data_IF_131485708185
#
_entry.id   IF_131485708185
#
_cell.length_a   1.000
_cell.length_b   1.000
_cell.length_c   1.000
_cell.angle_alpha   90.00
_cell.angle_beta   90.00
_cell.angle_gamma   90.00
#
_symmetry.space_group_name_H-M   'P 1'
#
loop_
_entity.id
_entity.type
_entity.pdbx_description
1 polymer ?
#
# COMPACT_ATOMS: atom_id res chain seq x y z
N UNK A 1 6.33 13.14 -21.47
CA UNK A 1 7.21 14.60 -22.04
C UNK A 1 7.69 14.37 -23.31
N UNK A 2 8.71 15.19 -23.91
CA UNK A 2 9.58 14.67 -24.74
C UNK A 2 11.18 13.75 -24.12
N UNK A 3 11.72 13.33 -25.39
CA UNK A 3 13.09 12.66 -24.79
C UNK A 3 14.30 13.56 -24.02
N UNK A 4 14.03 14.54 -24.54
CA UNK A 4 14.88 15.62 -23.88
C UNK A 4 14.27 16.49 -22.21
N UNK A 5 13.16 16.10 -21.98
CA UNK A 5 11.99 16.55 -20.87
C UNK A 5 12.07 18.05 -20.60
N UNK A 6 11.86 18.55 -21.63
CA UNK A 6 11.38 19.94 -22.26
C UNK A 6 10.28 20.41 -22.31
N UNK A 7 9.45 19.85 -22.80
CA UNK A 7 8.22 19.68 -22.91
C UNK A 7 7.21 18.37 -22.55
N UNK A 8 6.39 19.41 -22.13
CA UNK A 8 5.13 17.90 -21.38
C UNK A 8 3.82 18.16 -21.77
N UNK A 9 3.08 17.33 -22.26
CA UNK A 9 1.67 17.08 -22.06
C UNK A 9 1.08 17.08 -20.65
N UNK A 10 -0.03 17.29 -20.68
CA UNK A 10 -0.75 18.05 -19.62
C UNK A 10 -2.40 17.09 -19.65
N UNK A 11 -2.80 16.15 -19.17
CA UNK A 11 -3.84 15.20 -19.71
C UNK A 11 -4.77 15.45 -17.78
N UNK A 12 -5.78 15.94 -18.13
CA UNK A 12 -6.77 15.73 -17.08
C UNK A 12 -7.30 17.45 -16.58
N UNK A 13 -8.60 17.40 -15.55
CA UNK A 13 -8.17 16.58 -14.22
C UNK A 13 -8.95 14.92 -14.79
N UNK A 14 -8.04 14.36 -14.15
CA UNK A 14 -8.53 12.83 -14.39
C UNK A 14 -9.60 12.79 -12.77
N UNK A 15 -10.38 12.14 -12.18
CA UNK A 15 -11.34 11.92 -11.09
C UNK A 15 -11.43 13.15 -10.60
N UNK A 16 -12.08 14.34 -11.20
CA UNK A 16 -12.29 15.71 -11.06
C UNK A 16 -13.34 15.39 -9.10
N UNK A 17 -12.87 15.80 -8.25
CA UNK A 17 -13.22 15.87 -6.82
C UNK A 17 -12.89 14.42 -6.40
N UNK A 18 -12.42 13.93 -6.38
CA UNK A 18 -11.82 12.77 -5.79
C UNK A 18 -9.97 13.22 -5.01
N UNK A 19 -9.96 12.70 -3.98
CA UNK A 19 -8.77 12.65 -3.33
C UNK A 19 -7.76 11.21 -4.01
N UNK A 20 -6.43 11.62 -4.69
CA UNK A 20 -6.18 10.44 -5.08
C UNK A 20 -4.48 10.44 -3.75
N UNK A 21 -4.91 9.34 -3.07
CA UNK A 21 -3.89 8.91 -2.12
C UNK A 21 -2.38 8.67 -2.46
N UNK A 22 -2.18 7.62 -3.74
CA UNK A 22 -0.82 7.79 -4.10
C UNK A 22 -1.50 7.06 -5.68
N UNK A 23 -0.28 7.07 -6.46
CA UNK A 23 -0.32 6.64 -7.93
C UNK A 23 0.71 6.42 -8.62
N UNK A 24 0.73 4.75 -9.19
CA UNK A 24 2.13 4.18 -9.43
C UNK A 24 1.85 2.76 -10.66
N UNK A 25 2.84 3.29 -11.75
CA UNK A 25 2.78 2.70 -13.01
C UNK A 25 4.04 1.30 -12.79
N UNK A 26 3.22 0.27 -13.14
CA UNK A 26 4.11 -0.94 -13.73
C UNK A 26 5.57 -1.01 -14.00
N UNK A 27 6.89 -0.99 -13.46
CA UNK A 27 8.00 -1.10 -14.07
C UNK A 27 8.25 -2.40 -15.38
N UNK A 28 7.42 -3.13 -15.15
CA UNK A 28 7.11 -4.18 -15.98
C UNK A 28 6.21 -4.76 -17.01
N UNK A 29 4.89 -3.62 -16.82
CA UNK A 29 3.95 -2.98 -17.88
C UNK A 29 3.67 -1.49 -17.85
N UNK A 30 4.39 -1.00 -18.50
CA UNK A 30 4.08 0.61 -19.18
C UNK A 30 3.02 1.03 -19.72
N UNK A 31 1.83 -0.08 -19.75
CA UNK A 31 1.00 0.62 -19.68
C UNK A 31 -0.44 0.26 -18.73
N UNK A 32 0.22 -0.20 -17.76
CA UNK A 32 -1.01 -0.58 -16.12
C UNK A 32 -0.15 0.65 -15.22
N UNK A 33 -1.16 1.31 -14.87
CA UNK A 33 -1.10 2.41 -13.46
C UNK A 33 -2.01 1.98 -12.79
N UNK A 34 -1.90 1.95 -11.20
CA UNK A 34 -2.89 2.26 -10.36
C UNK A 34 -3.35 2.91 -9.52
N UNK A 35 -4.31 3.54 -9.30
CA UNK A 35 -4.11 4.63 -8.42
C UNK A 35 -5.78 4.46 -7.19
N UNK A 36 -4.76 4.71 -5.88
CA UNK A 36 -5.66 4.88 -4.99
C UNK A 36 -6.58 6.25 -4.53
N UNK A 37 -7.91 5.80 -4.59
CA UNK A 37 -8.94 7.04 -4.54
C UNK A 37 -9.25 7.03 -3.23
N UNK A 38 -10.15 8.28 -2.83
CA UNK A 38 -11.09 8.18 -1.72
C UNK A 38 -11.85 9.69 -1.89
N UNK A 39 -12.98 9.49 -1.51
CA UNK A 39 -13.86 10.48 -0.97
C UNK A 39 -14.96 9.95 0.07
N UNK A 40 -15.66 11.57 0.75
CA UNK A 40 -16.55 11.32 1.72
C UNK A 40 -17.59 10.58 1.68
N UNK A 41 -17.84 10.46 0.57
CA UNK A 41 -19.15 9.51 0.41
C UNK A 41 -19.52 7.83 -0.30
N UNK A 42 -17.83 7.69 -1.01
CA UNK A 42 -17.60 6.50 -1.41
C UNK A 42 -16.17 5.74 -0.53
N UNK A 43 -15.72 6.67 0.17
CA UNK A 43 -14.66 5.90 1.46
C UNK A 43 -13.97 5.62 -0.47
N UNK A 44 -12.97 4.53 0.27
CA UNK A 44 -11.36 4.50 -0.45
C UNK A 44 -12.62 3.72 -1.86
N UNK A 45 -11.67 3.84 -3.17
CA UNK A 45 -11.67 3.19 -4.18
C UNK A 45 -10.57 2.50 -4.96
N UNK A 46 -10.09 1.56 -5.54
CA UNK A 46 -9.30 1.47 -6.45
C UNK A 46 -9.39 1.51 -8.15
N UNK A 47 -8.56 2.10 -8.38
CA UNK A 47 -8.51 2.40 -9.85
C UNK A 47 -7.39 1.60 -10.98
N UNK A 48 -7.66 1.00 -11.88
CA UNK A 48 -6.26 0.80 -12.75
C UNK A 48 -6.55 1.05 -14.58
N UNK A 49 -5.57 1.24 -14.59
CA UNK A 49 -5.49 1.53 -16.29
C UNK A 49 -4.46 1.05 -16.70
N UNK A 50 -4.89 -0.14 -18.38
CA UNK A 50 -4.15 -0.69 -18.83
C UNK A 50 -4.18 0.03 -20.13
N UNK A 51 -4.14 1.20 -19.99
CA UNK A 51 -3.45 1.95 -21.90
C UNK A 51 -2.57 3.47 -21.08
N UNK A 52 -2.01 3.42 -20.28
CA UNK A 52 -1.07 4.35 -20.02
C UNK A 52 -1.57 5.74 -19.70
N UNK A 53 -3.12 5.33 -18.79
CA UNK A 53 -3.88 6.67 -18.19
C UNK A 53 -4.80 7.15 -19.26
N UNK A 54 -5.30 6.74 -20.10
CA UNK A 54 -6.10 7.38 -21.05
C UNK A 54 -7.55 6.77 -20.77
N UNK A 55 -7.60 5.91 -20.03
CA UNK A 55 -8.83 5.23 -19.31
C UNK A 55 -8.55 4.40 -18.42
N UNK A 56 -9.45 4.63 -16.99
CA UNK A 56 -9.50 3.82 -16.10
C UNK A 56 -10.60 2.90 -15.91
N UNK A 57 -10.30 1.93 -14.84
CA UNK A 57 -11.62 1.02 -14.61
C UNK A 57 -12.03 1.06 -13.28
N UNK A 58 -12.44 0.88 -12.06
CA UNK A 58 -12.65 0.12 -10.90
C UNK A 58 -11.93 -1.14 -10.90
N UNK A 59 -11.55 -1.55 -9.93
CA UNK A 59 -10.63 -2.53 -9.65
C UNK A 59 -11.24 -3.10 -8.41
N UNK A 60 -11.12 -4.31 -7.58
CA UNK A 60 -11.96 -5.10 -6.52
C UNK A 60 -10.85 -4.18 -5.03
N UNK A 61 -11.67 -3.89 -4.43
CA UNK A 61 -12.01 -2.74 -3.46
C UNK A 61 -12.28 -3.51 -1.67
N UNK A 62 -11.86 -4.94 -2.04
CA UNK A 62 -12.55 -5.76 -0.47
C UNK A 62 -10.73 -6.21 0.02
N UNK A 63 -10.69 -5.37 1.17
CA UNK A 63 -9.31 -5.37 1.86
C UNK A 63 -9.70 -5.73 2.56
N UNK A 64 -10.02 -7.02 2.96
CA UNK A 64 -10.39 -7.92 4.34
C UNK A 64 -9.27 -8.10 4.85
N UNK A 65 -9.43 -8.49 6.59
CA UNK A 65 -8.18 -8.92 7.29
C UNK A 65 -8.23 -10.35 6.79
N UNK A 66 -6.99 -11.23 7.61
CA UNK A 66 -6.95 -12.56 7.54
C UNK A 66 -7.58 -13.32 8.37
N UNK A 67 -8.23 -13.89 8.92
CA UNK A 67 -8.67 -14.43 9.94
C UNK A 67 -9.01 -13.75 10.73
N UNK A 68 -8.64 -13.73 12.39
CA UNK A 68 -9.22 -12.70 13.32
C UNK A 68 -7.75 -11.94 13.74
N UNK A 69 -8.15 -10.64 13.45
CA UNK A 69 -6.90 -9.62 12.99
C UNK A 69 -6.29 -9.11 14.51
N UNK A 70 -7.25 -9.64 15.90
CA UNK A 70 -7.32 -9.39 17.04
C UNK A 70 -7.20 -8.10 17.21
N UNK A 71 -6.05 -6.91 17.87
CA UNK A 71 -6.64 -5.42 18.30
C UNK A 71 -5.35 -4.84 17.93
N UNK A 72 -5.14 -3.24 18.13
CA UNK A 72 -3.68 -2.83 18.21
C UNK A 72 -4.29 -1.45 19.17
N UNK A 73 -2.98 -1.13 19.75
CA UNK A 73 -3.43 0.37 20.88
C UNK A 73 -3.76 1.32 19.76
N UNK A 74 -4.89 2.05 20.47
CA UNK A 74 -5.32 3.81 20.25
C UNK A 74 -4.29 4.92 21.09
N UNK A 75 -4.40 5.65 20.61
CA UNK A 75 -3.87 7.12 21.37
C UNK A 75 -3.96 7.21 22.79
N UNK A 76 -5.12 6.67 23.57
CA UNK A 76 -5.14 6.51 24.85
C UNK A 76 -4.62 4.96 25.62
N UNK A 77 -3.76 4.41 24.87
CA UNK A 77 -3.88 3.08 25.06
C UNK A 77 -4.90 1.75 25.34
N UNK A 78 -5.95 2.43 24.33
CA UNK A 78 -6.87 0.91 24.78
C UNK A 78 -6.85 0.33 23.46
N UNK A 79 -7.26 -0.92 23.61
CA UNK A 79 -7.27 -1.83 22.23
C UNK A 79 -8.31 -1.91 21.69
N UNK A 80 -8.13 -1.44 20.07
CA UNK A 80 -9.41 -1.29 19.46
C UNK A 80 -9.37 -1.87 18.29
N UNK A 81 -9.73 -2.90 17.60
CA UNK A 81 -10.28 -3.83 16.37
C UNK A 81 -8.99 -3.06 15.06
N UNK A 82 -8.73 -3.84 14.57
CA UNK A 82 -8.25 -3.25 13.29
C UNK A 82 -9.27 -3.10 12.22
N UNK A 83 -9.23 -1.82 11.47
CA UNK A 83 -9.81 -1.54 10.68
C UNK A 83 -9.28 -0.97 8.82
N UNK A 84 -9.91 -1.32 8.20
CA UNK A 84 -9.73 -0.87 7.25
C UNK A 84 -10.32 0.70 6.69
N UNK A 85 -9.34 1.20 6.08
CA UNK A 85 -9.57 2.75 6.01
C UNK A 85 -9.65 3.24 4.71
N UNK A 86 -8.05 3.12 3.95
CA UNK A 86 -8.07 3.62 3.23
C UNK A 86 -6.22 2.42 2.57
N UNK A 87 -6.11 2.48 1.33
CA UNK A 87 -5.03 2.77 0.74
C UNK A 87 -4.04 3.60 0.11
N UNK A 88 -2.69 3.45 1.19
CA UNK A 88 -1.61 4.61 1.13
C UNK A 88 -0.49 4.77 0.16
N UNK A 89 -0.24 3.29 -0.12
CA UNK A 89 0.66 3.05 -0.90
C UNK A 89 0.12 1.70 -2.05
N UNK A 90 1.20 1.98 -3.20
CA UNK A 90 0.63 0.93 -3.93
C UNK A 90 2.09 0.42 -4.88
N UNK A 91 2.59 -0.47 -4.84
CA UNK A 91 4.06 -1.04 -5.25
C UNK A 91 3.53 -2.27 -6.37
N UNK A 92 3.36 -1.90 -7.44
CA UNK A 92 3.59 -3.07 -8.51
C UNK A 92 4.77 -3.73 -8.57
N UNK A 93 5.03 -4.92 -8.87
CA UNK A 93 6.07 -5.94 -8.95
C UNK A 93 7.16 -5.79 -10.00
N UNK A 94 8.27 -5.84 -9.51
CA UNK A 94 9.17 -5.67 -10.36
C UNK A 94 9.87 -6.53 -11.76
N UNK A 95 8.84 -7.31 -11.65
CA UNK A 95 9.12 -8.95 -12.16
C UNK A 95 8.32 -9.58 -13.25
N UNK A 96 6.62 -8.74 -11.91
CA UNK A 96 4.97 -10.16 -12.33
C UNK A 96 4.16 -8.67 -12.86
N UNK A 97 3.97 -8.50 -14.05
CA UNK A 97 2.72 -7.73 -14.58
C UNK A 97 1.09 -7.60 -13.60
N UNK A 98 1.03 -8.64 -12.82
CA UNK A 98 -0.33 -8.75 -12.55
C UNK A 98 0.10 -8.34 -11.18
N UNK A 99 1.39 -8.38 -10.19
CA UNK A 99 1.57 -8.53 -9.03
C UNK A 99 1.29 -7.13 -8.31
N UNK A 100 0.62 -6.68 -7.62
CA UNK A 100 0.73 -5.28 -6.80
C UNK A 100 0.91 -5.61 -5.12
N UNK A 101 1.47 -4.85 -4.83
CA UNK A 101 1.10 -5.09 -3.35
C UNK A 101 0.64 -3.20 -2.52
N UNK A 102 -0.37 -3.36 -2.03
CA UNK A 102 -1.28 -2.14 -1.36
C UNK A 102 -0.35 -2.24 0.42
N UNK A 103 0.08 -0.93 0.46
CA UNK A 103 -0.05 -0.53 1.67
C UNK A 103 -1.15 0.12 2.30
N UNK A 104 -2.07 -0.15 3.34
CA UNK A 104 -3.01 0.43 3.93
C UNK A 104 -3.00 0.94 5.67
N UNK A 105 -4.31 1.43 5.93
CA UNK A 105 -4.49 2.00 7.32
C UNK A 105 -5.13 1.19 7.75
N UNK A 106 -5.65 0.31 9.01
CA UNK A 106 -4.67 0.74 9.62
C UNK A 106 -3.62 -0.81 9.40
N UNK A 107 -2.51 -0.18 9.36
CA UNK A 107 -0.63 -0.78 9.21
C UNK A 107 -0.68 -2.32 8.43
N UNK A 108 -1.57 -2.62 7.63
CA UNK A 108 -1.73 -4.21 6.87
C UNK A 108 -0.95 -3.49 5.10
N UNK A 109 -0.45 -4.82 5.08
CA UNK A 109 0.25 -5.45 3.35
C UNK A 109 -0.67 -6.46 2.84
N UNK A 110 -1.18 -5.52 2.23
CA UNK A 110 -1.88 -6.88 0.94
C UNK A 110 -1.04 -7.06 -0.80
N UNK A 111 -1.81 -7.89 -1.02
CA UNK A 111 -0.87 -8.16 -1.96
C UNK A 111 -2.09 -8.98 -2.79
N UNK A 112 -2.26 -7.95 -4.31
CA UNK A 112 -2.64 -8.39 -5.99
C UNK A 112 -2.07 -9.62 -6.29
N UNK A 113 -2.01 -10.78 -6.59
CA UNK A 113 -1.71 -11.57 -8.33
C UNK A 113 -2.58 -11.76 -9.66
N UNK A 114 -3.67 -10.59 -9.62
CA UNK A 114 -4.72 -10.76 -10.59
C UNK A 114 -4.73 -9.40 -11.24
N UNK A 115 -4.01 -8.30 -10.56
CA UNK A 115 -3.87 -6.90 -11.44
C UNK A 115 -4.85 -6.21 -10.74
N UNK A 116 -5.30 -6.30 -9.36
CA UNK A 116 -6.27 -5.60 -8.32
C UNK A 116 -7.31 -6.40 -8.22
N UNK A 117 -7.82 -7.52 -8.77
CA UNK A 117 -9.60 -7.84 -8.95
C UNK A 117 -9.42 -8.89 -7.60
N UNK A 118 -8.40 -9.21 -7.38
CA UNK A 118 -8.73 -9.56 -5.48
C UNK A 118 -7.60 -9.35 -4.61
N UNK A 119 -7.35 -8.72 -3.43
CA UNK A 119 -6.56 -8.96 -2.27
C UNK A 119 -6.48 -9.74 -1.52
N UNK A 120 -5.43 -10.58 -0.90
CA UNK A 120 -5.17 -11.20 0.33
C UNK A 120 -4.30 -10.23 0.82
N UNK A 121 -4.38 -10.19 2.52
CA UNK A 121 -3.73 -9.55 3.23
C UNK A 121 -2.40 -10.61 3.50
N UNK A 122 -0.92 -9.75 4.07
CA UNK A 122 0.10 -10.56 4.65
C UNK A 122 0.00 -10.58 5.74
N UNK A 123 -0.56 -11.48 6.73
CA UNK A 123 -0.70 -11.37 8.01
C UNK A 123 0.38 -11.13 9.28
N UNK A 124 1.47 -12.11 8.57
CA UNK A 124 2.86 -12.05 9.40
C UNK A 124 3.39 -11.06 9.58
N UNK A 125 3.07 -9.69 8.86
CA UNK A 125 3.53 -7.90 9.39
C UNK A 125 3.12 -7.58 11.25
N UNK A 126 1.67 -8.17 10.83
CA UNK A 126 1.20 -8.02 12.62
C UNK A 126 1.36 -8.63 13.93
N UNK A 127 2.15 -9.97 13.32
CA UNK A 127 2.89 -10.98 14.35
C UNK A 127 3.82 -9.99 15.00
N UNK A 128 4.82 -8.94 14.43
CA UNK A 128 5.83 -8.26 14.86
C UNK A 128 5.22 -7.71 16.11
N UNK A 129 4.32 -8.04 16.94
CA UNK A 129 4.01 -6.85 18.31
C UNK A 129 3.01 -5.88 17.67
N UNK A 130 2.31 -6.14 16.79
CA UNK A 130 0.92 -5.30 16.03
C UNK A 130 0.46 -4.72 17.12
N UNK A 131 -0.16 -6.12 18.21
CA UNK A 131 -1.11 -5.18 19.22
C UNK A 131 -0.21 -4.53 20.25
N UNK A 132 0.41 -4.05 19.62
CA UNK A 132 1.18 -2.85 20.49
C UNK A 132 1.42 -1.70 19.73
N UNK A 133 1.06 -1.80 18.50
CA UNK A 133 1.37 -0.54 17.31
C UNK A 133 -0.10 1.01 18.21
N UNK A 134 0.32 1.90 17.61
CA UNK A 134 -0.30 2.71 18.19
C UNK A 134 -0.28 4.06 16.71
N UNK A 135 -1.38 4.34 16.27
CA UNK A 135 -1.56 5.64 15.34
C UNK A 135 -0.86 6.77 15.47
N UNK A 136 -0.12 7.33 15.02
CA UNK A 136 0.36 8.58 14.36
C UNK A 136 -1.21 9.71 14.28
N UNK A 137 -1.03 11.38 14.60
CA UNK A 137 -1.89 12.24 14.26
C UNK A 137 -2.57 11.79 12.72
N UNK A 138 -1.62 11.35 11.83
CA UNK A 138 -2.11 11.05 10.55
C UNK A 138 -2.83 9.91 10.71
N UNK A 139 -2.75 8.60 11.41
CA UNK A 139 -3.09 6.99 11.22
C UNK A 139 -2.02 6.53 11.78
N UNK A 140 -2.24 4.98 11.46
CA UNK A 140 -1.55 4.44 11.39
C UNK A 140 -1.21 3.46 10.04
N UNK A 141 -0.55 4.25 9.45
CA UNK A 141 -0.63 3.78 7.64
C UNK A 141 0.61 3.34 7.30
N UNK A 142 0.80 2.17 6.43
CA UNK A 142 1.77 1.71 5.85
C UNK A 142 2.14 2.70 4.59
N UNK A 143 3.18 2.94 4.57
CA UNK A 143 3.22 4.52 3.33
C UNK A 143 4.77 3.77 2.48
N UNK A 144 5.10 3.05 2.95
CA UNK A 144 6.48 2.64 2.32
C UNK A 144 6.34 1.20 1.89
N UNK A 145 6.67 0.32 0.70
CA UNK A 145 7.15 -0.76 0.34
C UNK A 145 8.45 -0.59 -0.70
N UNK A 146 9.26 -1.25 -0.45
CA UNK A 146 10.52 -1.44 -0.98
C UNK A 146 10.73 -2.79 -1.59
N UNK A 147 10.80 -3.19 -3.21
CA UNK A 147 11.47 -4.46 -3.26
C UNK A 147 12.21 -4.61 -3.10
N UNK A 148 13.02 -5.70 -3.26
CA UNK A 148 14.51 -5.83 -3.03
C UNK A 148 14.57 -6.24 -5.13
N UNK A 149 15.58 -6.02 -5.75
CA UNK A 149 15.23 -6.23 -7.25
C UNK A 149 16.41 -7.38 -7.38
N UNK A 150 17.15 -7.38 -6.52
CA UNK A 150 17.79 -9.11 -6.15
C UNK A 150 17.15 -10.07 -5.28
N UNK A 151 16.29 -10.19 -4.74
CA UNK A 151 15.86 -10.94 -4.06
C UNK A 151 14.07 -10.96 -3.93
N UNK A 152 13.91 -11.74 -4.70
CA UNK A 152 12.15 -11.38 -5.32
C UNK A 152 11.49 -12.01 -3.74
N UNK A 153 12.22 -12.64 -2.96
CA UNK A 153 11.64 -13.08 -1.47
C UNK A 153 11.65 -12.01 -0.09
N UNK A 154 12.77 -10.70 -0.59
CA UNK A 154 13.14 -9.49 0.21
C UNK A 154 12.07 -8.33 0.01
N UNK A 155 11.85 -8.05 1.22
CA UNK A 155 10.78 -6.59 0.84
C UNK A 155 11.22 -5.94 2.28
N UNK A 156 11.07 -4.81 2.09
CA UNK A 156 10.95 -3.51 2.68
C UNK A 156 10.01 -2.57 3.17
N UNK A 157 9.25 -2.38 4.69
CA UNK A 157 8.13 -1.71 5.00
C UNK A 157 8.23 -0.62 5.83
N UNK A 158 7.47 0.45 5.33
CA UNK A 158 7.41 1.19 7.02
C UNK A 158 6.02 2.17 7.42
N UNK A 159 5.81 1.75 8.36
CA UNK A 159 4.68 2.23 9.18
C UNK A 159 4.91 3.35 9.73
N UNK A 160 3.76 4.53 10.05
CA UNK A 160 4.03 5.36 10.73
C UNK A 160 2.69 4.92 11.56
N UNK A 161 3.05 5.05 12.82
CA UNK A 161 4.12 5.44 13.58
C UNK A 161 4.67 4.14 14.49
N UNK A 162 4.56 2.92 13.94
CA UNK A 162 4.93 1.67 14.13
C UNK A 162 7.21 1.34 14.17
N UNK A 163 7.26 1.97 13.15
CA UNK A 163 8.34 1.95 12.08
C UNK A 163 9.14 0.83 11.20
N UNK A 164 10.35 0.42 10.96
CA UNK A 164 10.71 -0.05 9.58
C UNK A 164 10.96 -1.65 9.90
N UNK A 165 10.20 -2.67 9.03
CA UNK A 165 10.20 -3.77 9.19
C UNK A 165 10.72 -4.19 7.97
N UNK A 166 11.17 -5.96 7.73
CA UNK A 166 11.57 -6.64 6.35
C UNK A 166 11.86 -7.89 6.70
N UNK A 167 11.00 -8.36 5.51
CA UNK A 167 10.88 -9.82 5.14
C UNK A 167 11.67 -10.28 4.48
N UNK A 168 11.95 -11.54 5.02
CA UNK A 168 13.44 -12.15 3.66
C UNK A 168 12.76 -13.45 2.99
N UNK A 169 11.30 -13.59 3.02
CA UNK A 169 10.33 -15.20 2.88
C UNK A 169 9.02 -14.53 1.93
N UNK A 170 9.14 -13.54 1.27
CA UNK A 170 7.73 -12.87 0.71
C UNK A 170 6.69 -12.22 1.62
N UNK A 171 7.12 -12.52 3.14
CA UNK A 171 6.03 -11.37 3.83
C UNK A 171 5.33 -12.08 4.67
N UNK A 172 5.84 -13.63 4.81
CA UNK A 172 5.41 -14.43 5.37
C UNK A 172 5.88 -14.40 7.18
N UNK A 173 6.91 -14.20 7.35
CA UNK A 173 7.76 -13.66 8.50
C UNK A 173 8.41 -12.33 8.06
N UNK A 174 8.28 -11.32 9.62
CA UNK A 174 9.08 -10.13 9.25
C UNK A 174 9.64 -9.97 10.64
N UNK A 175 10.63 -8.94 10.67
CA UNK A 175 11.57 -8.22 11.85
C UNK A 175 11.96 -6.92 11.51
N UNK A 176 11.31 -6.66 12.53
CA UNK A 176 12.09 -5.18 12.59
C UNK A 176 13.52 -4.39 12.50
N UNK A 177 13.98 -3.29 11.81
CA UNK A 177 14.46 -2.76 11.22
C UNK A 177 15.14 -1.51 11.79
N UNK A 178 14.92 -1.26 13.09
CA UNK A 178 14.67 0.20 13.81
C UNK A 178 16.18 0.34 14.77
N UNK A 179 16.72 -0.23 14.78
CA UNK A 179 17.88 -0.32 15.24
C UNK A 179 18.38 1.33 15.03
N UNK A 180 18.89 1.62 15.58
CA UNK A 180 19.76 3.55 15.57
C UNK A 180 18.21 4.17 14.76
N UNK A 181 17.53 3.77 14.46
CA UNK A 181 16.29 4.88 14.71
C UNK A 181 16.13 5.63 15.61
N UNK A 182 16.02 6.70 16.18
CA UNK A 182 15.73 7.72 17.23
C UNK A 182 14.59 8.63 17.27
N UNK A 183 13.84 8.61 17.80
CA UNK A 183 12.64 9.14 18.51
C UNK A 183 12.74 10.19 19.08
N UNK A 184 12.46 11.59 18.87
CA UNK A 184 13.02 12.54 20.06
C UNK A 184 11.75 12.20 20.99
#
# INVERSE_FOLDING_TARGET
SDEKRQNWDVSGPHFAGWEIYHMKGSPVNPNRIYASQSNGWFGQLMQRSDDGGQTWEAVNNEFAYDGDPGTHQFFDGTQQPWEFKRVWHLEPSLTEPDTVFAGVEDAALFRSDDGGQSWQELPGLREVKGHLWQPGAGGMCLHTIILDPNNANRMFVAISAAGAFRTDDGGETWRPINQGLVSP
#
